data_IF_515304036219
#
_entry.id   IF_515304036219
#
_cell.length_a   1.000
_cell.length_b   1.000
_cell.length_c   1.000
_cell.angle_alpha   90.00
_cell.angle_beta   90.00
_cell.angle_gamma   90.00
#
_symmetry.space_group_name_H-M   'P 1'
#
loop_
_entity.id
_entity.type
_entity.pdbx_description
1 polymer ?
#
# COMPACT_ATOMS: atom_id res chain seq x y z
N UNK A 1 25.77 8.37 -6.98
CA UNK A 1 26.02 8.20 -5.76
C UNK A 1 28.17 8.91 -6.47
N UNK A 2 28.42 9.77 -5.68
CA UNK A 2 29.94 9.96 -6.23
C UNK A 2 30.10 10.51 -7.57
N UNK A 3 29.30 11.17 -8.53
CA UNK A 3 29.49 11.25 -9.24
C UNK A 3 28.44 12.67 -9.46
N UNK A 4 29.12 13.36 -10.75
CA UNK A 4 28.74 14.64 -11.56
C UNK A 4 26.83 13.59 -12.70
N UNK A 5 26.08 14.65 -12.05
CA UNK A 5 25.56 14.10 -13.93
C UNK A 5 25.35 14.36 -14.70
N UNK A 6 26.09 15.61 -14.94
CA UNK A 6 26.44 16.16 -16.08
C UNK A 6 27.32 15.12 -16.81
N UNK A 7 28.38 13.67 -15.98
CA UNK A 7 29.24 13.09 -16.75
C UNK A 7 27.95 12.07 -17.56
N UNK A 8 26.89 12.21 -17.23
CA UNK A 8 25.65 10.87 -17.75
C UNK A 8 24.75 11.67 -19.25
N UNK A 9 24.46 12.88 -18.54
CA UNK A 9 23.51 13.75 -19.50
C UNK A 9 23.97 15.44 -19.53
N UNK A 10 23.18 16.14 -20.43
CA UNK A 10 23.06 17.10 -20.54
C UNK A 10 22.07 17.85 -19.08
N UNK A 11 22.29 18.91 -18.60
CA UNK A 11 21.31 19.35 -18.18
C UNK A 11 20.63 20.75 -18.91
N UNK A 12 19.14 20.58 -18.03
CA UNK A 12 18.68 22.09 -18.62
C UNK A 12 17.90 22.90 -17.68
N UNK A 13 17.17 24.17 -17.70
CA UNK A 13 16.18 24.82 -17.46
C UNK A 13 14.76 24.10 -17.99
N UNK A 14 13.62 23.70 -17.19
CA UNK A 14 12.18 23.65 -17.41
C UNK A 14 11.77 24.95 -18.31
N UNK A 15 11.33 24.34 -19.00
CA UNK A 15 10.74 25.81 -19.94
C UNK A 15 11.36 26.76 -20.48
N UNK A 16 12.73 26.25 -20.90
CA UNK A 16 14.15 27.53 -20.77
C UNK A 16 13.99 28.83 -20.15
N UNK A 17 13.39 28.20 -18.69
CA UNK A 17 13.26 29.45 -17.56
C UNK A 17 14.72 29.59 -17.25
N UNK A 18 15.51 30.31 -17.36
CA UNK A 18 17.01 30.79 -16.59
C UNK A 18 17.02 31.77 -15.30
N UNK A 19 15.75 32.07 -14.57
CA UNK A 19 15.60 32.01 -13.71
C UNK A 19 14.97 31.54 -12.51
N UNK A 20 14.34 30.42 -12.95
CA UNK A 20 14.31 29.31 -12.63
C UNK A 20 15.23 28.36 -11.74
N UNK A 21 15.22 28.19 -10.27
CA UNK A 21 16.14 27.68 -9.21
C UNK A 21 16.35 26.06 -9.44
N UNK A 22 15.49 25.47 -11.02
CA UNK A 22 15.47 24.06 -10.86
C UNK A 22 16.18 23.72 -12.11
N UNK A 23 17.30 22.12 -11.79
CA UNK A 23 17.85 21.77 -13.26
C UNK A 23 17.46 20.55 -13.21
N UNK A 24 17.01 19.98 -14.48
CA UNK A 24 16.62 19.00 -14.89
C UNK A 24 17.60 17.67 -15.98
N UNK A 25 17.69 17.05 -16.04
CA UNK A 25 18.21 16.43 -17.15
C UNK A 25 17.87 16.52 -18.28
N UNK A 26 18.29 16.66 -19.61
CA UNK A 26 17.67 17.29 -20.40
C UNK A 26 17.32 15.78 -21.39
N UNK A 27 18.21 14.47 -21.41
CA UNK A 27 17.66 13.48 -21.95
C UNK A 27 16.51 12.95 -21.26
N UNK A 28 15.62 12.42 -22.12
CA UNK A 28 14.36 11.10 -21.20
C UNK A 28 15.08 9.99 -20.55
N UNK A 29 14.14 10.06 -19.40
CA UNK A 29 14.45 9.15 -18.56
C UNK A 29 14.69 7.96 -19.36
N UNK A 30 13.87 7.14 -20.10
CA UNK A 30 13.63 6.28 -21.00
C UNK A 30 15.14 5.68 -21.61
N UNK A 31 15.68 6.77 -21.90
CA UNK A 31 17.10 6.68 -22.60
C UNK A 31 18.17 6.61 -21.62
N UNK A 32 18.37 6.62 -20.47
CA UNK A 32 19.22 6.49 -19.03
C UNK A 32 18.63 5.73 -18.25
N UNK A 33 17.42 5.14 -18.12
CA UNK A 33 17.31 4.14 -17.24
C UNK A 33 18.32 3.15 -16.53
N UNK A 34 18.98 2.47 -17.64
CA UNK A 34 19.70 1.47 -17.89
C UNK A 34 20.72 1.38 -16.75
N UNK A 35 21.43 2.78 -17.18
CA UNK A 35 21.97 3.64 -16.52
C UNK A 35 22.06 4.52 -14.61
N UNK A 36 21.10 5.06 -14.92
CA UNK A 36 21.17 5.95 -13.68
C UNK A 36 19.74 5.40 -12.88
N UNK A 37 19.70 5.63 -11.41
CA UNK A 37 18.12 5.11 -11.03
C UNK A 37 17.83 6.49 -10.67
N UNK A 38 16.21 6.67 -10.73
CA UNK A 38 15.66 7.18 -10.42
C UNK A 38 15.01 6.98 -9.64
N UNK A 39 15.10 7.92 -8.38
CA UNK A 39 14.46 8.03 -6.51
C UNK A 39 12.96 9.42 -7.38
N UNK A 40 11.74 8.35 -6.79
CA UNK A 40 10.45 9.25 -6.39
C UNK A 40 10.91 9.59 -5.29
N UNK A 41 11.28 10.90 -4.94
CA UNK A 41 11.14 11.22 -3.86
C UNK A 41 9.49 12.29 -3.23
N UNK A 42 8.77 11.71 -2.39
CA UNK A 42 7.14 12.21 -2.04
C UNK A 42 7.43 12.51 -0.55
N UNK A 43 6.33 13.77 -0.66
CA UNK A 43 6.00 14.08 0.77
C UNK A 43 5.23 13.60 1.19
N UNK A 44 5.28 12.72 2.58
CA UNK A 44 4.05 12.20 3.36
C UNK A 44 3.99 12.60 4.44
N UNK A 45 2.75 12.38 4.93
CA UNK A 45 2.56 13.00 6.36
C UNK A 45 2.54 12.11 7.64
N UNK A 46 2.49 10.76 7.29
CA UNK A 46 2.57 9.64 8.02
C UNK A 46 4.12 9.49 9.10
N UNK A 47 5.14 9.67 8.40
CA UNK A 47 6.10 10.02 9.57
C UNK A 47 6.34 10.92 9.96
N UNK A 48 5.97 12.41 9.87
CA UNK A 48 5.80 13.62 10.70
C UNK A 48 4.55 13.00 11.94
N UNK A 49 3.20 12.50 11.54
CA UNK A 49 2.74 12.05 12.57
C UNK A 49 2.98 11.02 13.47
N UNK A 50 3.56 9.76 13.38
CA UNK A 50 4.36 9.29 14.11
C UNK A 50 5.38 10.23 14.92
N UNK A 51 6.42 10.60 14.09
CA UNK A 51 7.30 11.39 14.97
C UNK A 51 6.69 11.99 16.16
N UNK A 52 5.27 12.74 15.19
CA UNK A 52 4.98 13.79 16.70
C UNK A 52 4.02 13.04 18.13
N UNK A 53 3.52 11.76 17.26
CA UNK A 53 3.39 10.89 18.34
C UNK A 53 4.01 10.10 19.25
N UNK A 54 5.42 9.75 18.85
CA UNK A 54 6.28 9.92 19.98
C UNK A 54 6.94 10.78 20.57
N UNK A 55 7.03 11.90 20.46
CA UNK A 55 7.32 12.84 20.85
C UNK A 55 6.25 13.22 21.83
N UNK A 56 5.12 12.91 21.80
CA UNK A 56 4.00 13.57 22.73
C UNK A 56 3.94 12.32 24.16
N UNK A 57 4.09 10.56 23.53
CA UNK A 57 4.46 9.82 24.66
C UNK A 57 5.55 10.22 25.26
N UNK A 58 6.67 10.40 24.73
CA UNK A 58 7.85 10.83 26.02
C UNK A 58 7.54 12.11 26.62
N UNK A 59 7.12 13.06 26.21
CA UNK A 59 6.97 14.13 26.80
C UNK A 59 6.53 13.91 28.11
N UNK A 60 6.89 15.01 29.39
CA UNK A 60 6.89 15.29 30.10
C UNK A 60 5.17 15.39 30.77
N UNK A 61 4.53 15.69 30.06
CA UNK A 61 2.81 16.15 30.12
C UNK A 61 2.17 15.05 30.04
N UNK A 62 2.48 13.88 29.91
CA UNK A 62 2.27 11.99 30.03
C UNK A 62 2.80 11.28 30.99
N UNK A 63 1.44 11.22 31.61
CA UNK A 63 2.28 10.01 32.83
C UNK A 63 2.08 8.58 32.81
N UNK A 64 3.48 8.66 31.67
CA UNK A 64 3.75 7.34 31.98
C UNK A 64 5.94 6.67 32.07
N UNK A 65 5.75 5.34 31.53
CA UNK A 65 7.93 5.28 32.04
C UNK A 65 8.29 5.79 30.97
N UNK A 66 7.69 6.37 29.73
CA UNK A 66 8.98 7.29 28.88
C UNK A 66 9.29 8.18 29.51
N UNK A 67 10.56 9.10 29.11
CA UNK A 67 11.03 10.45 28.99
C UNK A 67 12.01 10.57 28.08
N UNK A 68 12.57 11.84 28.08
CA UNK A 68 14.03 11.89 27.69
C UNK A 68 15.13 10.97 26.96
N UNK A 69 15.63 10.11 28.18
CA UNK A 69 16.18 9.18 28.39
C UNK A 69 15.92 7.68 28.27
N UNK A 70 14.64 7.49 27.83
CA UNK A 70 13.94 6.66 27.31
C UNK A 70 12.91 6.64 26.79
N UNK A 71 13.16 7.27 25.66
CA UNK A 71 12.40 7.66 24.74
C UNK A 71 10.75 6.62 24.14
N UNK A 72 9.67 6.37 23.82
CA UNK A 72 9.25 6.18 23.14
C UNK A 72 9.63 5.44 21.48
N UNK A 73 9.77 4.50 21.59
CA UNK A 73 9.96 4.24 19.34
C UNK A 73 9.04 3.57 19.09
N UNK A 74 8.39 4.24 18.18
CA UNK A 74 7.43 3.51 17.65
C UNK A 74 7.30 2.58 16.42
N UNK A 75 9.00 2.21 16.30
CA UNK A 75 9.25 0.80 15.34
C UNK A 75 9.29 -0.28 15.66
N UNK A 76 9.15 -0.14 17.54
CA UNK A 76 8.77 -1.54 18.44
C UNK A 76 7.55 -1.65 18.54
N UNK A 77 6.37 -0.94 18.01
CA UNK A 77 4.93 -1.37 18.33
C UNK A 77 4.98 -2.37 17.20
N UNK A 78 4.29 -3.66 18.09
CA UNK A 78 4.26 -4.76 17.60
C UNK A 78 3.05 -5.00 16.03
N UNK A 79 3.46 -5.59 14.86
CA UNK A 79 2.32 -5.40 14.22
C UNK A 79 1.75 -7.01 13.88
N UNK A 80 1.37 -6.89 14.76
CA UNK A 80 0.23 -8.02 15.32
C UNK A 80 -0.38 -8.18 16.97
N UNK A 81 -0.37 -7.11 17.09
CA UNK A 81 -1.82 -6.60 17.82
C UNK A 81 -3.20 -7.00 17.52
N UNK A 82 -3.77 -7.81 18.68
CA UNK A 82 -5.13 -8.11 18.33
C UNK A 82 -6.11 -6.57 18.30
N UNK A 83 -5.71 -5.65 19.14
CA UNK A 83 -6.89 -4.39 19.52
C UNK A 83 -6.50 -3.89 18.40
N UNK A 84 -5.40 -3.70 17.67
CA UNK A 84 -5.53 -2.95 16.15
C UNK A 84 -6.05 -3.54 15.12
N UNK A 85 -6.11 -5.08 15.15
CA UNK A 85 -6.79 -5.64 14.35
C UNK A 85 -8.19 -5.64 14.37
N UNK A 86 -9.20 -5.89 15.03
CA UNK A 86 -9.90 -5.20 16.00
C UNK A 86 -10.43 -4.03 15.77
N UNK A 87 -9.77 -2.90 15.60
CA UNK A 87 -10.20 -1.86 15.47
C UNK A 87 -10.89 -1.72 13.55
N UNK A 88 -10.44 -2.24 12.88
CA UNK A 88 -10.92 -2.75 11.03
C UNK A 88 -12.16 -3.45 11.25
N UNK A 89 -12.62 -4.30 12.29
CA UNK A 89 -13.83 -4.80 12.77
C UNK A 89 -14.84 -4.43 13.46
N UNK A 90 -14.66 -3.60 13.73
CA UNK A 90 -15.63 -2.50 15.08
C UNK A 90 -15.15 -1.38 15.35
N UNK A 91 -15.70 -0.68 16.53
CA UNK A 91 -15.84 0.57 16.97
C UNK A 91 -15.53 0.17 18.80
N UNK A 92 -15.82 -1.34 18.85
CA UNK A 92 -15.72 -1.55 20.70
C UNK A 92 -14.31 -1.40 21.02
N UNK A 93 -13.30 -2.25 20.74
CA UNK A 93 -12.00 -1.21 21.18
C UNK A 93 -11.91 -0.16 21.60
N UNK A 94 -12.18 0.70 20.86
CA UNK A 94 -12.59 2.37 20.97
C UNK A 94 -13.19 2.62 21.96
N UNK A 95 -14.33 1.77 22.88
CA UNK A 95 -15.12 1.83 24.04
C UNK A 95 -16.20 2.86 23.34
N UNK A 96 -16.77 2.84 21.99
CA UNK A 96 -17.60 3.91 21.22
C UNK A 96 -18.83 3.18 20.61
N UNK A 97 -19.71 3.47 20.03
CA UNK A 97 -20.88 3.13 19.32
C UNK A 97 -20.63 3.78 18.00
N UNK A 98 -21.23 3.25 16.73
CA UNK A 98 -21.09 3.49 15.31
C UNK A 98 -22.01 4.73 15.25
N UNK A 99 -22.99 5.19 16.02
CA UNK A 99 -23.73 5.95 16.28
C UNK A 99 -23.26 7.52 16.58
N UNK A 100 -21.79 7.13 17.48
CA UNK A 100 -21.17 8.27 17.96
C UNK A 100 -19.91 8.74 16.81
N UNK A 101 -19.88 8.20 15.61
CA UNK A 101 -18.91 8.59 14.46
C UNK A 101 -19.97 8.25 13.32
N UNK A 102 -21.22 9.08 13.17
CA UNK A 102 -22.05 8.87 12.32
C UNK A 102 -22.40 7.34 11.23
N UNK A 103 -22.49 6.58 12.24
CA UNK A 103 -22.88 5.44 11.96
C UNK A 103 -20.99 4.49 11.12
N UNK A 104 -20.32 4.80 10.81
CA UNK A 104 -19.34 4.43 10.47
C UNK A 104 -19.32 2.97 11.86
N UNK A 105 -19.20 1.84 10.92
CA UNK A 105 -19.19 0.84 11.66
C UNK A 105 -17.68 -0.01 11.99
N UNK A 106 -16.73 0.95 11.89
CA UNK A 106 -15.37 0.61 12.00
C UNK A 106 -14.47 1.61 12.55
N UNK A 107 -13.73 1.42 13.52
CA UNK A 107 -12.44 2.46 14.37
C UNK A 107 -11.72 2.90 13.41
N UNK A 108 -11.46 2.56 12.17
CA UNK A 108 -10.25 3.22 10.62
C UNK A 108 -10.11 4.73 10.68
N UNK A 109 -11.40 5.41 11.10
CA UNK A 109 -11.35 7.02 10.60
C UNK A 109 -10.47 7.65 11.09
N UNK A 110 -9.74 8.39 10.73
CA UNK A 110 -8.60 8.87 10.26
C UNK A 110 -7.09 8.32 10.45
N UNK A 111 -7.34 7.24 10.22
CA UNK A 111 -6.63 6.38 9.78
C UNK A 111 -5.43 6.47 8.31
N UNK A 112 -4.21 7.24 8.27
CA UNK A 112 -3.91 6.83 6.91
C UNK A 112 -4.21 5.35 6.13
N UNK A 113 -4.60 5.84 4.69
CA UNK A 113 -4.28 4.43 3.80
C UNK A 113 -6.53 3.75 3.96
N UNK A 114 -6.38 3.53 5.31
CA UNK A 114 -8.06 2.93 5.71
C UNK A 114 -9.27 4.38 6.19
N UNK A 115 -8.67 5.55 6.40
CA UNK A 115 -10.11 6.14 6.50
C UNK A 115 -11.30 6.56 5.71
N UNK A 116 -11.22 6.43 4.01
CA UNK A 116 -11.86 6.78 3.28
C UNK A 116 -13.20 5.90 3.27
N UNK A 117 -14.04 6.66 2.88
CA UNK A 117 -15.34 5.69 2.37
C UNK A 117 -15.58 4.21 1.48
N UNK A 118 -14.42 4.83 0.77
CA UNK A 118 -13.87 3.42 -0.10
C UNK A 118 -13.30 2.66 0.57
N UNK A 119 -12.64 2.95 1.60
CA UNK A 119 -11.77 1.60 1.95
C UNK A 119 -12.19 0.96 3.00
N UNK A 120 -12.74 1.96 3.78
CA UNK A 120 -13.92 1.44 4.96
C UNK A 120 -14.95 0.69 4.53
N UNK A 121 -15.54 0.86 3.23
CA UNK A 121 -16.32 -0.42 2.78
C UNK A 121 -15.89 -1.74 2.33
N UNK A 122 -14.54 -1.71 1.39
CA UNK A 122 -13.50 -2.97 1.13
C UNK A 122 -13.10 -3.37 2.59
N UNK A 123 -12.85 -2.41 3.74
CA UNK A 123 -12.54 -3.29 4.58
C UNK A 123 -13.53 -4.22 5.30
N UNK A 124 -14.66 -3.69 5.63
CA UNK A 124 -15.83 -4.33 5.94
C UNK A 124 -16.53 -5.32 4.98
N UNK A 125 -16.31 -5.02 3.57
CA UNK A 125 -16.32 -6.49 2.72
C UNK A 125 -15.31 -7.67 2.67
N UNK A 126 -14.50 -7.51 3.05
CA UNK A 126 -13.27 -8.13 3.47
C UNK A 126 -12.73 -8.95 4.72
N UNK A 127 -12.97 -7.96 5.79
CA UNK A 127 -12.71 -9.01 7.07
C UNK A 127 -11.31 -9.13 7.36
N UNK A 128 -10.21 -7.84 7.46
CA UNK A 128 -8.60 -8.67 7.15
C UNK A 128 -8.52 -9.07 8.87
N UNK A 129 -7.90 -10.35 8.75
CA UNK A 129 -7.52 -10.68 10.25
C UNK A 129 -5.99 -10.57 11.01
N UNK A 130 -5.35 -9.92 9.41
CA UNK A 130 -3.67 -9.74 9.65
C UNK A 130 -2.82 -8.83 8.75
N UNK A 131 -2.65 -7.95 9.42
CA UNK A 131 -1.32 -7.34 8.41
C UNK A 131 -1.32 -7.34 7.53
N UNK A 132 -1.14 -8.99 7.18
CA UNK A 132 -1.12 -9.05 5.48
C UNK A 132 -2.36 -9.09 4.45
N UNK A 133 -3.52 -8.66 5.56
CA UNK A 133 -4.96 -9.11 4.74
C UNK A 133 -5.12 -7.24 4.36
N UNK A 134 -4.15 -6.25 5.36
CA UNK A 134 -4.54 -5.19 5.36
C UNK A 134 -3.36 -4.39 3.94
N UNK A 135 -2.16 -5.33 4.08
CA UNK A 135 -1.41 -4.72 3.02
C UNK A 135 -2.14 -5.27 1.51
N UNK A 136 -3.10 -6.39 1.78
CA UNK A 136 -3.76 -6.79 0.66
C UNK A 136 -4.59 -5.13 -0.10
N UNK A 137 -5.42 -5.28 1.35
CA UNK A 137 -6.45 -3.74 0.79
C UNK A 137 -5.79 -2.95 0.30
N UNK A 138 -4.91 -2.82 0.55
CA UNK A 138 -4.25 -1.17 0.57
C UNK A 138 -3.40 -1.44 -1.07
N UNK A 139 -3.47 -2.35 -1.72
CA UNK A 139 -3.43 -3.29 -3.26
C UNK A 139 -3.94 -3.04 -3.90
N UNK A 140 -5.15 -3.00 -3.39
CA UNK A 140 -6.51 -3.53 -3.99
C UNK A 140 -7.28 -1.81 -3.94
N UNK A 141 -7.07 -1.20 -3.21
CA UNK A 141 -7.65 0.39 -3.25
C UNK A 141 -6.40 1.07 -3.99
N UNK A 142 -5.67 1.33 -4.51
CA UNK A 142 -4.58 2.09 -5.00
C UNK A 142 -4.73 1.61 -6.50
N UNK A 143 -4.97 0.96 -6.71
CA UNK A 143 -4.96 -0.19 -8.52
C UNK A 143 -6.01 0.50 -9.67
N UNK A 144 -6.28 0.48 -10.48
CA UNK A 144 -7.62 1.17 -11.10
C UNK A 144 -8.19 -0.81 -11.75
N UNK A 145 -9.24 -0.95 -11.77
CA UNK A 145 -9.84 -2.13 -11.61
C UNK A 145 -9.61 -3.29 -11.23
N UNK A 146 -9.07 -2.95 -10.18
CA UNK A 146 -8.49 -4.00 -9.09
C UNK A 146 -9.57 -4.62 -8.35
N UNK A 147 -10.34 -4.07 -7.49
CA UNK A 147 -11.20 -4.44 -6.71
C UNK A 147 -13.04 -3.69 -7.38
N UNK A 148 -13.52 -2.73 -7.88
CA UNK A 148 -14.51 -3.09 -8.23
C UNK A 148 -14.34 -3.53 -9.99
N UNK A 149 -15.10 -4.27 -9.89
CA UNK A 149 -15.74 -5.19 -10.73
C UNK A 149 -14.48 -6.39 -11.48
N UNK A 150 -13.98 -6.66 -9.73
CA UNK A 150 -12.71 -7.13 -10.44
C UNK A 150 -12.78 -8.45 -9.25
N UNK A 151 -12.07 -7.97 -8.18
CA UNK A 151 -11.55 -8.92 -6.63
C UNK A 151 -12.76 -8.82 -5.98
N UNK A 152 -13.11 -7.86 -6.11
CA UNK A 152 -15.05 -7.51 -5.15
C UNK A 152 -16.16 -8.86 -5.50
N UNK A 153 -16.38 -8.53 -6.61
CA UNK A 153 -17.65 -9.91 -7.30
C UNK A 153 -16.46 -11.39 -6.85
N UNK A 154 -15.35 -11.60 -6.94
CA UNK A 154 -14.40 -12.78 -7.15
C UNK A 154 -14.77 -13.55 -5.32
N UNK A 155 -14.77 -12.06 -4.59
CA UNK A 155 -14.76 -12.30 -2.69
C UNK A 155 -16.06 -12.55 -2.87
N UNK A 156 -16.98 -11.46 -3.24
CA UNK A 156 -18.33 -11.63 -2.72
C UNK A 156 -19.30 -12.96 -2.97
N UNK A 157 -18.38 -13.30 -4.26
CA UNK A 157 -19.24 -14.79 -5.15
C UNK A 157 -18.21 -16.01 -4.25
N UNK A 158 -17.63 -15.77 -3.68
CA UNK A 158 -16.81 -17.04 -2.71
C UNK A 158 -15.79 -17.79 -3.98
N UNK A 159 -15.56 -17.29 -5.33
CA UNK A 159 -14.89 -17.63 -6.05
C UNK A 159 -13.13 -17.85 -5.51
N UNK A 160 -12.69 -16.88 -4.92
CA UNK A 160 -11.57 -16.28 -4.37
C UNK A 160 -12.16 -15.11 -2.54
N UNK A 161 -10.99 -15.33 -2.04
CA UNK A 161 -10.65 -15.08 -0.60
C UNK A 161 -9.44 -13.82 -1.02
N UNK A 162 -9.48 -12.94 0.12
CA UNK A 162 -8.21 -11.71 -0.02
C UNK A 162 -7.37 -12.23 -0.27
N UNK A 163 -6.97 -13.40 0.72
CA UNK A 163 -5.54 -13.97 0.30
C UNK A 163 -5.03 -14.45 -1.30
N UNK A 164 -6.22 -15.23 -1.93
CA UNK A 164 -5.99 -15.49 -3.61
C UNK A 164 -6.62 -14.49 -4.47
N UNK A 165 -7.18 -13.52 -4.40
CA UNK A 165 -7.18 -12.42 -5.43
C UNK A 165 -5.95 -11.59 -5.51
N UNK A 166 -5.93 -11.44 -6.58
CA UNK A 166 -5.26 -10.43 -7.44
C UNK A 166 -4.81 -8.92 -6.64
N UNK A 167 -3.87 -8.60 -5.64
CA UNK A 167 -3.94 -7.24 -5.35
C UNK A 167 -2.81 -6.36 -4.89
N UNK A 168 -2.07 -7.10 -5.69
CA UNK A 168 -0.65 -5.84 -6.19
C UNK A 168 0.14 -6.83 -7.26
N UNK A 169 0.59 -6.33 -8.43
CA UNK A 169 1.59 -6.63 -8.71
C UNK A 169 2.39 -7.97 -9.00
N UNK A 170 2.96 -7.80 -7.72
CA UNK A 170 4.03 -8.74 -7.14
C UNK A 170 2.95 -10.71 -6.98
N UNK A 171 2.08 -10.20 -6.56
CA UNK A 171 1.01 -10.96 -6.77
C UNK A 171 0.92 -11.93 -7.44
N UNK A 172 0.35 -11.57 -9.23
CA UNK A 172 1.08 -12.12 -9.95
C UNK A 172 1.94 -13.14 -10.43
N UNK A 173 2.94 -12.47 -10.03
CA UNK A 173 4.21 -12.71 -10.61
C UNK A 173 4.76 -14.03 -9.69
N UNK A 174 4.40 -14.20 -8.82
CA UNK A 174 4.67 -14.84 -7.63
C UNK A 174 3.55 -15.89 -7.42
N UNK A 175 2.60 -16.23 -7.88
CA UNK A 175 1.49 -17.10 -7.88
C UNK A 175 1.51 -17.54 -9.64
N UNK A 176 2.19 -17.17 -10.49
CA UNK A 176 2.52 -17.82 -11.84
C UNK A 176 3.50 -18.94 -11.50
N UNK A 177 4.63 -18.29 -11.04
CA UNK A 177 5.64 -19.06 -10.64
C UNK A 177 5.63 -19.93 -9.92
N UNK A 178 4.41 -20.07 -8.92
CA UNK A 178 4.38 -21.09 -7.89
C UNK A 178 3.23 -22.49 -8.62
N UNK A 179 2.64 -21.89 -9.96
CA UNK A 179 1.79 -22.55 -10.82
C UNK A 179 3.05 -23.47 -11.52
N UNK A 180 4.49 -23.44 -12.34
CA UNK A 180 5.10 -23.39 -12.62
C UNK A 180 5.48 -23.04 -14.34
N UNK A 181 5.12 -21.81 -14.33
CA UNK A 181 5.03 -20.61 -15.68
C UNK A 181 6.71 -20.14 -15.20
N UNK A 182 7.76 -19.93 -16.43
CA UNK A 182 8.73 -19.55 -16.71
C UNK A 182 8.80 -18.75 -15.74
N UNK A 183 9.75 -17.93 -15.06
CA UNK A 183 9.89 -16.72 -14.13
C UNK A 183 10.45 -15.73 -15.02
N UNK A 184 10.56 -15.60 -16.35
CA UNK A 184 10.87 -14.25 -17.04
C UNK A 184 9.68 -14.23 -17.83
N UNK A 185 8.92 -15.32 -18.05
CA UNK A 185 7.29 -15.18 -18.71
C UNK A 185 6.44 -14.19 -17.82
N UNK A 186 6.62 -15.00 -16.82
CA UNK A 186 5.44 -14.73 -15.13
C UNK A 186 5.81 -13.54 -15.40
N UNK A 187 7.12 -12.76 -14.66
CA UNK A 187 7.52 -10.96 -14.65
C UNK A 187 7.12 -10.52 -15.75
N UNK A 188 7.06 -11.01 -17.58
CA UNK A 188 6.55 -10.59 -18.71
C UNK A 188 5.22 -10.03 -18.39
N UNK A 189 4.46 -11.22 -18.13
CA UNK A 189 2.53 -11.03 -18.31
C UNK A 189 2.64 -10.13 -16.66
N UNK A 190 3.24 -10.06 -16.26
CA UNK A 190 2.88 -9.08 -14.97
C UNK A 190 3.50 -7.59 -14.67
N UNK A 191 4.22 -7.27 -15.87
CA UNK A 191 4.57 -5.93 -16.42
C UNK A 191 3.34 -5.54 -17.43
N UNK A 192 2.95 -6.49 -18.53
CA UNK A 192 1.35 -6.12 -19.65
C UNK A 192 0.61 -5.82 -18.49
N UNK A 193 -0.01 -6.54 -16.85
CA UNK A 193 -1.23 -6.71 -16.79
C UNK A 193 -1.08 -5.37 -15.83
N UNK A 194 0.08 -5.34 -15.14
CA UNK A 194 -0.35 -3.67 -14.35
C UNK A 194 0.08 -2.20 -14.91
N UNK A 195 0.61 -2.57 -16.10
CA UNK A 195 0.20 -1.19 -17.22
C UNK A 195 -0.71 -1.42 -17.95
N UNK A 196 -2.04 -2.23 -17.68
CA UNK A 196 -2.95 -2.10 -18.10
C UNK A 196 -3.23 -2.31 -19.53
N UNK A 197 -1.97 -3.12 -20.19
CA UNK A 197 -1.60 -3.89 -21.28
C UNK A 197 -2.65 -5.45 -21.89
N UNK A 198 -2.70 -6.33 -20.75
CA UNK A 198 -3.55 -7.32 -20.67
C UNK A 198 -2.75 -8.08 -21.14
N UNK A 199 -3.24 -9.39 -21.51
CA UNK A 199 -2.37 -10.30 -21.41
C UNK A 199 -3.09 -10.37 -23.28
N UNK A 200 -1.45 -11.51 -24.07
CA UNK A 200 -1.54 -12.00 -25.28
C UNK A 200 -2.41 -13.57 -25.30
N UNK A 201 -2.35 -13.64 -26.67
CA UNK A 201 -3.49 -15.49 -26.57
C UNK A 201 -1.86 -16.44 -26.44
N UNK A 202 -1.08 -16.33 -26.51
CA UNK A 202 -0.08 -17.54 -26.56
C UNK A 202 0.51 -17.45 -24.83
N UNK A 203 0.43 -15.91 -23.91
CA UNK A 203 0.55 -16.21 -22.72
C UNK A 203 -0.80 -16.89 -21.23
N UNK A 204 -2.11 -16.49 -22.07
CA UNK A 204 -3.54 -17.28 -21.82
C UNK A 204 -3.37 -18.92 -22.36
N UNK A 205 -2.42 -19.32 -23.29
CA UNK A 205 -2.27 -20.45 -23.19
C UNK A 205 -1.28 -21.12 -22.37
N UNK A 206 -0.04 -20.77 -22.37
CA UNK A 206 0.58 -20.92 -21.07
C UNK A 206 0.77 -20.81 -19.70
N UNK A 207 -0.62 -19.86 -19.32
CA UNK A 207 -1.00 -20.02 -18.03
C UNK A 207 -2.17 -21.56 -17.88
N UNK A 208 -2.94 -21.66 -19.22
CA UNK A 208 -3.86 -22.16 -18.65
C UNK A 208 -3.48 -24.10 -18.95
N UNK A 209 -2.13 -24.03 -19.47
CA UNK A 209 -0.97 -25.49 -19.64
C UNK A 209 -0.59 -25.34 -17.92
N UNK A 210 -0.28 -24.46 -17.21
CA UNK A 210 -0.22 -24.87 -16.08
C UNK A 210 -1.21 -24.48 -14.66
N UNK A 211 -2.38 -25.34 -15.43
CA UNK A 211 -4.05 -25.12 -14.55
C UNK A 211 -4.09 -23.66 -13.84
N UNK A 212 -3.73 -22.58 -14.42
CA UNK A 212 -4.42 -21.15 -13.66
C UNK A 212 -5.45 -21.04 -14.16
N UNK A 213 -6.60 -20.81 -13.32
CA UNK A 213 -7.93 -20.76 -13.28
C UNK A 213 -8.55 -19.47 -13.78
N UNK A 214 -9.83 -19.86 -14.93
CA UNK A 214 -10.62 -18.78 -15.84
C UNK A 214 -10.51 -17.64 -15.36
N UNK A 215 -11.03 -17.78 -14.18
CA UNK A 215 -11.31 -16.45 -12.95
C UNK A 215 -9.72 -15.60 -12.63
N UNK A 216 -8.55 -16.53 -12.69
CA UNK A 216 -7.65 -15.51 -12.18
C UNK A 216 -7.33 -14.93 -13.77
N UNK A 217 -7.14 -15.49 -14.69
CA UNK A 217 -6.84 -14.96 -16.63
C UNK A 217 -7.85 -13.40 -16.53
N UNK A 218 -9.59 -13.98 -15.99
CA UNK A 218 -10.40 -12.59 -16.34
C UNK A 218 -9.70 -11.71 -15.92
N UNK A 219 -9.39 -11.61 -14.50
CA UNK A 219 -9.02 -10.67 -13.30
C UNK A 219 -8.12 -10.27 -13.91
N UNK A 220 -6.89 -10.58 -14.51
CA UNK A 220 -5.72 -10.29 -15.17
C UNK A 220 -6.24 -8.97 -16.31
N UNK A 221 -7.14 -9.78 -16.96
CA UNK A 221 -7.64 -8.75 -18.05
C UNK A 221 -8.27 -7.68 -17.76
N UNK A 222 -9.20 -7.52 -16.70
CA UNK A 222 -9.90 -6.32 -16.19
C UNK A 222 -8.56 -5.12 -15.91
N UNK A 223 -7.79 -5.37 -15.33
CA UNK A 223 -6.91 -4.85 -14.41
C UNK A 223 -6.05 -3.54 -15.41
N UNK A 224 -6.14 -2.23 -15.27
CA UNK A 224 -5.61 -1.00 -15.99
C UNK A 224 -4.28 -0.26 -15.34
N UNK A 225 -3.91 -0.82 -13.68
CA UNK A 225 -3.12 0.36 -13.53
C UNK A 225 -2.82 -0.93 -11.64
N UNK A 226 -1.74 -0.98 -11.44
CA UNK A 226 -1.36 -2.32 -10.08
C UNK A 226 -0.20 -1.54 -9.27
N UNK A 227 -0.15 -0.93 -8.27
CA UNK A 227 0.81 -1.07 -7.28
C UNK A 227 1.83 -2.10 -6.60
N UNK A 228 2.95 -1.68 -6.43
CA UNK A 228 4.01 -2.53 -5.84
C UNK A 228 3.54 -3.18 -4.33
N UNK A 229 3.84 -4.33 -3.95
CA UNK A 229 3.39 -4.69 -3.03
C UNK A 229 4.26 -4.13 -1.90
N UNK A 230 5.50 -3.66 -2.42
CA UNK A 230 6.22 -3.11 -1.25
C UNK A 230 6.10 -1.97 -0.52
N UNK A 231 5.52 -0.95 -1.63
CA UNK A 231 5.01 0.43 -1.67
C UNK A 231 3.60 0.16 -0.62
N UNK A 232 2.92 -0.85 -0.54
CA UNK A 232 1.43 -0.80 0.21
C UNK A 232 2.14 -1.28 1.53
N UNK A 233 3.16 -2.53 1.48
CA UNK A 233 3.60 -3.22 3.21
C UNK A 233 4.16 -1.67 4.03
N UNK A 234 5.24 -0.51 2.78
CA UNK A 234 5.54 0.35 3.54
C UNK A 234 4.42 1.69 4.61
N UNK A 235 3.97 1.95 3.69
CA UNK A 235 2.54 2.66 3.78
C UNK A 235 1.30 1.59 4.97
N UNK A 236 1.18 0.49 4.84
CA UNK A 236 0.58 -0.02 5.83
C UNK A 236 0.88 0.05 7.40
N UNK A 237 2.67 -0.31 6.95
CA UNK A 237 3.15 -0.68 8.57
C UNK A 237 3.43 1.03 9.30
N UNK A 238 3.34 1.54 8.64
CA UNK A 238 3.03 3.52 9.21
C UNK A 238 1.77 3.62 9.75
N UNK A 239 0.41 2.81 9.15
CA UNK A 239 -0.44 3.05 8.81
C UNK A 239 -1.22 2.25 10.57
N UNK A 240 -0.78 0.89 10.45
CA UNK A 240 -0.88 -0.16 11.24
C UNK A 240 -0.38 0.53 13.12
N UNK A 241 1.15 1.78 13.09
CA UNK A 241 1.72 1.84 14.02
C UNK A 241 1.19 3.07 14.38
N UNK A 242 0.08 3.69 13.50
CA UNK A 242 -0.82 5.12 13.87
C UNK A 242 -2.18 4.70 14.58
N UNK A 243 -2.55 3.36 14.10
CA UNK A 243 -3.86 3.14 14.69
C UNK A 243 -3.39 2.12 15.66
N UNK A 244 -2.37 1.55 16.38
CA UNK A 244 -2.18 1.31 17.17
C UNK A 244 -1.67 2.45 18.71
N UNK A 245 -1.79 3.66 18.28
CA UNK A 245 -1.75 5.14 19.00
C UNK A 245 -3.18 5.34 19.46
N UNK A 246 -3.98 5.29 18.45
CA UNK A 246 -5.20 5.42 18.89
C UNK A 246 -6.30 4.69 19.29
N UNK A 247 -5.71 3.20 19.57
CA UNK A 247 -6.13 2.13 20.69
C UNK A 247 -5.61 2.70 21.90
N UNK A 248 -4.13 2.15 21.87
CA UNK A 248 -3.76 2.08 23.01
C UNK A 248 -3.33 3.60 24.15
N UNK A 249 -2.75 4.62 23.03
CA UNK A 249 -2.61 5.62 23.12
C UNK A 249 -3.20 7.16 22.96
N UNK A 250 -5.12 7.04 22.82
CA UNK A 250 -6.04 7.54 22.67
C UNK A 250 -5.77 9.40 22.59
N UNK A 251 -5.49 9.56 23.96
CA UNK A 251 -4.88 11.42 24.18
C UNK A 251 -3.91 11.44 23.46
N UNK A 252 -2.90 11.00 23.25
CA UNK A 252 -1.82 11.45 22.52
C UNK A 252 -2.47 11.27 20.64
N UNK A 253 -2.62 10.01 20.37
CA UNK A 253 -3.85 10.57 19.04
C UNK A 253 -4.75 11.51 18.49
N UNK A 254 -5.29 11.62 19.39
CA UNK A 254 -6.20 12.95 19.40
C UNK A 254 -5.88 14.24 19.51
N UNK A 255 -4.56 14.83 19.82
CA UNK A 255 -4.09 15.32 20.73
C UNK A 255 -2.99 16.03 19.22
N UNK A 256 -2.56 14.86 18.38
CA UNK A 256 -1.80 15.71 17.22
C UNK A 256 -2.48 15.48 15.68
#
# INVERSE_FOLDING_TARGET
>A
HGHDINEFTPVQHPANDMECGITTTHFDYHSIDHNLLKLDILGHDDPTMIRTLEDYITSDAMENEYNADHPFIATEIPLDDKDVIELFHGTEVLGIKPEDIDGCKIGSLGIPEFGTDFVIQMVQDTKPQTLSDLIRISGLSHGTNVWLGNAQELVKSGKATISTAICTRDDIMIYLINKGVESALAFTIMESVRKGKGLKPEWEEAMKAQDVPDWYIESCQKIKYMFPKAHAVAYVMMAFRIAWFKVHEPLAFYSA
#
